data_IF_030220935075
#
_entry.id   IF_030220935075
#
_cell.length_a   1.000
_cell.length_b   1.000
_cell.length_c   1.000
_cell.angle_alpha   90.00
_cell.angle_beta   90.00
_cell.angle_gamma   90.00
#
_symmetry.space_group_name_H-M   'P 1'
#
loop_
_entity.id
_entity.type
_entity.pdbx_description
1 polymer ?
#
# COMPACT_ATOMS: atom_id res chain seq x y z
N UNK A 1 -5.12 -2.09 -15.31
CA UNK A 1 -4.90 -3.41 -14.58
C UNK A 1 -6.21 -3.59 -13.93
N UNK A 2 -6.59 -5.37 -13.65
CA UNK A 2 -6.93 -6.44 -13.67
C UNK A 2 -7.30 -6.12 -12.19
N UNK A 3 -7.97 -5.57 -11.24
CA UNK A 3 -8.13 -5.68 -9.68
C UNK A 3 -7.99 -7.17 -9.15
N UNK A 4 -8.59 -7.64 -9.82
CA UNK A 4 -8.88 -9.26 -9.30
C UNK A 4 -7.46 -10.49 -9.52
N UNK A 5 -6.91 -10.13 -9.99
CA UNK A 5 -5.58 -10.91 -10.88
C UNK A 5 -4.33 -9.96 -10.86
N UNK A 6 -3.76 -9.22 -9.66
CA UNK A 6 -2.36 -8.48 -9.44
C UNK A 6 -1.84 -9.50 -9.14
N UNK A 7 -0.82 -9.86 -9.93
CA UNK A 7 -0.07 -10.93 -9.30
C UNK A 7 1.24 -10.46 -9.38
N UNK A 8 1.65 -8.90 -9.48
CA UNK A 8 3.37 -8.35 -9.29
C UNK A 8 3.18 -6.76 -9.37
N UNK A 9 3.91 -6.81 -8.02
CA UNK A 9 3.74 -4.55 -7.31
C UNK A 9 4.85 -4.27 -7.90
N UNK A 10 5.16 -3.29 -8.55
CA UNK A 10 6.65 -2.96 -9.02
C UNK A 10 6.35 -1.73 -8.44
N UNK A 11 7.35 -0.93 -7.24
CA UNK A 11 7.57 -0.12 -6.90
C UNK A 11 8.65 0.57 -7.03
N UNK A 12 8.84 1.80 -8.13
CA UNK A 12 9.94 3.08 -8.39
C UNK A 12 9.55 4.09 -7.02
N UNK A 13 11.42 4.41 -6.53
CA UNK A 13 11.29 5.56 -5.57
C UNK A 13 12.48 6.45 -6.12
N UNK A 14 12.34 7.22 -5.55
CA UNK A 14 13.49 8.72 -6.32
C UNK A 14 13.06 9.70 -7.14
N UNK A 15 12.07 9.15 -8.02
CA UNK A 15 11.40 9.63 -9.53
C UNK A 15 9.98 9.15 -9.42
N UNK A 16 9.25 10.28 -9.09
CA UNK A 16 7.95 9.81 -9.56
C UNK A 16 7.26 9.62 -11.06
N UNK A 17 6.52 8.79 -11.66
CA UNK A 17 6.11 8.99 -12.90
C UNK A 17 4.64 9.55 -12.73
N UNK A 18 5.42 10.95 -12.76
CA UNK A 18 4.00 12.18 -12.77
C UNK A 18 4.14 13.44 -13.31
N UNK A 19 3.80 13.61 -14.47
CA UNK A 19 4.10 14.64 -15.32
C UNK A 19 5.05 14.26 -16.45
N UNK A 20 5.21 13.09 -16.75
CA UNK A 20 6.01 12.70 -17.55
C UNK A 20 5.59 12.13 -18.69
N UNK A 21 4.42 12.63 -19.24
CA UNK A 21 3.81 12.43 -20.77
C UNK A 21 3.71 10.67 -21.30
N UNK A 22 3.20 11.08 -22.49
CA UNK A 22 3.55 10.01 -22.90
C UNK A 22 4.61 8.70 -23.03
N UNK A 23 5.69 9.22 -22.96
CA UNK A 23 7.23 8.79 -22.38
C UNK A 23 7.32 7.64 -20.95
N UNK A 24 6.31 8.27 -20.49
CA UNK A 24 6.17 7.58 -18.23
C UNK A 24 5.02 6.72 -19.01
N UNK A 25 4.12 6.73 -19.68
CA UNK A 25 3.35 5.54 -20.10
C UNK A 25 3.61 4.64 -20.78
N UNK A 26 4.53 4.63 -21.85
CA UNK A 26 5.29 3.90 -22.56
C UNK A 26 6.56 3.20 -21.89
N UNK A 27 7.31 4.00 -21.27
CA UNK A 27 8.07 3.63 -20.40
C UNK A 27 7.89 2.62 -19.44
N UNK A 28 6.43 2.90 -18.86
CA UNK A 28 6.00 1.39 -17.68
C UNK A 28 5.44 0.61 -18.66
N UNK A 29 4.86 0.67 -19.65
CA UNK A 29 4.91 -1.13 -20.88
C UNK A 29 5.97 -1.75 -20.90
N UNK A 30 7.17 -1.14 -20.95
CA UNK A 30 8.36 -1.59 -21.62
C UNK A 30 9.24 -2.00 -20.11
N UNK A 31 8.56 -1.68 -18.96
CA UNK A 31 8.91 -2.37 -17.83
C UNK A 31 8.21 -3.35 -17.84
N UNK A 32 7.14 -3.44 -18.05
CA UNK A 32 6.14 -4.60 -17.80
C UNK A 32 6.74 -6.02 -18.81
N UNK A 33 7.02 -5.43 -20.33
CA UNK A 33 7.12 -6.44 -21.19
C UNK A 33 8.50 -7.11 -20.34
N UNK A 34 9.58 -6.30 -19.84
CA UNK A 34 10.59 -7.06 -19.00
C UNK A 34 10.59 -7.75 -18.05
N UNK A 35 9.66 -7.26 -17.05
CA UNK A 35 9.28 -7.94 -16.03
C UNK A 35 8.50 -9.55 -16.66
N UNK A 36 7.42 -9.18 -17.19
CA UNK A 36 6.88 -10.54 -17.73
C UNK A 36 8.03 -11.67 -18.24
N UNK A 37 8.52 -11.38 -19.08
CA UNK A 37 9.98 -12.13 -19.90
C UNK A 37 10.91 -12.26 -18.63
N UNK A 38 10.80 -11.95 -17.09
CA UNK A 38 11.70 -12.10 -16.45
C UNK A 38 11.45 -13.37 -15.01
N UNK A 39 9.94 -13.11 -15.33
CA UNK A 39 9.14 -14.07 -14.27
C UNK A 39 9.04 -15.42 -15.27
N UNK A 40 9.16 -15.70 -16.14
CA UNK A 40 8.84 -17.03 -17.24
C UNK A 40 9.37 -17.74 -16.61
N UNK A 41 10.97 -18.02 -16.38
CA UNK A 41 11.93 -19.28 -15.41
C UNK A 41 11.08 -19.45 -14.29
N UNK A 42 11.60 -18.35 -13.00
CA UNK A 42 10.70 -18.60 -12.09
C UNK A 42 9.15 -18.96 -11.95
N UNK A 43 8.19 -18.62 -12.94
CA UNK A 43 6.95 -19.52 -13.04
C UNK A 43 6.65 -20.79 -13.52
N UNK A 44 7.80 -20.84 -14.29
CA UNK A 44 7.77 -22.50 -14.95
C UNK A 44 8.50 -23.38 -13.79
N UNK A 45 9.49 -22.87 -12.98
CA UNK A 45 10.11 -23.76 -11.90
C UNK A 45 9.10 -24.05 -10.64
N UNK A 46 8.48 -22.77 -10.50
CA UNK A 46 7.44 -23.57 -9.35
C UNK A 46 5.88 -23.51 -10.10
N UNK A 47 5.69 -24.00 -11.08
CA UNK A 47 4.37 -23.86 -11.75
C UNK A 47 3.40 -23.22 -11.28
N UNK A 48 3.49 -21.72 -11.35
CA UNK A 48 3.12 -20.67 -11.14
C UNK A 48 1.93 -20.12 -12.51
N UNK A 49 0.57 -19.95 -12.41
CA UNK A 49 0.16 -19.30 -13.79
C UNK A 49 0.61 -18.02 -14.14
N UNK A 50 0.68 -17.75 -15.63
CA UNK A 50 2.42 -17.12 -16.26
C UNK A 50 1.18 -15.62 -15.85
N UNK A 51 2.14 -14.59 -15.69
CA UNK A 51 1.70 -13.51 -15.42
C UNK A 51 1.78 -12.61 -16.78
N UNK A 52 0.25 -11.78 -16.77
CA UNK A 52 0.49 -10.82 -18.22
C UNK A 52 0.78 -8.91 -17.77
N UNK A 53 0.81 -8.51 -18.30
CA UNK A 53 1.23 -6.95 -18.20
C UNK A 53 0.24 -6.57 -17.39
N UNK A 54 -1.65 -6.74 -17.68
CA UNK A 54 -2.50 -6.68 -16.93
C UNK A 54 -2.64 -6.76 -15.71
N UNK A 55 -1.84 -7.70 -15.44
CA UNK A 55 -1.85 -8.16 -13.56
C UNK A 55 -0.26 -8.06 -13.10
N UNK A 56 0.29 -6.68 -13.69
CA UNK A 56 0.89 -5.87 -12.67
C UNK A 56 0.13 -4.68 -12.35
N UNK A 57 0.56 -4.23 -11.15
CA UNK A 57 0.38 -2.87 -10.99
C UNK A 57 1.59 -2.33 -10.34
N UNK A 58 1.73 -0.80 -10.82
CA UNK A 58 3.14 -0.07 -10.81
C UNK A 58 2.46 1.35 -9.54
N UNK A 59 3.37 1.27 -8.82
CA UNK A 59 3.56 2.49 -7.88
C UNK A 59 4.79 3.13 -7.96
N UNK A 60 4.90 4.99 -8.26
CA UNK A 60 5.87 5.80 -7.83
C UNK A 60 5.95 7.09 -6.79
N UNK A 61 7.19 6.90 -6.16
CA UNK A 61 7.00 8.14 -5.87
C UNK A 61 8.58 8.97 -5.72
N UNK A 62 8.68 10.45 -5.64
CA UNK A 62 9.89 10.80 -5.67
C UNK A 62 9.89 12.38 -6.51
N UNK A 63 10.62 12.98 -6.95
CA UNK A 63 10.97 14.24 -8.06
C UNK A 63 10.15 14.07 -8.97
N UNK A 64 9.14 15.10 -9.23
CA UNK A 64 7.76 15.28 -9.94
C UNK A 64 8.55 16.23 -11.32
N UNK A 65 7.99 15.58 -12.64
CA UNK A 65 8.30 16.22 -13.41
C UNK A 65 10.03 15.78 -14.51
N UNK A 66 10.95 15.24 -13.40
CA UNK A 66 11.94 14.49 -14.45
C UNK A 66 11.82 13.20 -14.84
N UNK A 67 12.22 13.20 -16.07
CA UNK A 67 12.65 11.67 -16.67
C UNK A 67 12.62 10.38 -16.08
N UNK A 68 11.47 9.91 -16.45
CA UNK A 68 11.14 8.39 -15.46
C UNK A 68 12.68 7.50 -15.74
N UNK A 69 13.07 6.90 -15.39
CA UNK A 69 14.31 6.08 -14.97
C UNK A 69 14.18 5.06 -16.13
N UNK A 70 13.13 4.43 -16.94
CA UNK A 70 12.98 3.55 -17.41
C UNK A 70 14.47 2.33 -17.78
N UNK A 71 15.05 2.40 -18.40
CA UNK A 71 15.96 1.80 -18.77
C UNK A 71 17.32 1.61 -17.23
N UNK A 72 16.90 1.88 -16.43
CA UNK A 72 17.86 1.57 -15.07
C UNK A 72 16.72 0.79 -14.19
N UNK A 73 15.59 0.94 -14.39
CA UNK A 73 14.75 -0.02 -13.87
C UNK A 73 14.54 -1.21 -14.21
N UNK A 74 14.49 -1.28 -15.64
CA UNK A 74 14.42 -2.55 -16.56
C UNK A 74 15.92 -3.07 -16.62
N UNK A 75 17.24 -3.02 -16.50
CA UNK A 75 18.35 -3.65 -16.25
C UNK A 75 18.50 -4.47 -14.63
N UNK A 76 17.51 -3.60 -13.33
CA UNK A 76 17.61 -3.81 -12.40
C UNK A 76 16.65 -5.51 -12.30
N UNK A 77 15.20 -5.31 -13.21
CA UNK A 77 14.14 -6.31 -12.97
C UNK A 77 14.59 -7.89 -13.35
N UNK A 78 16.00 -8.23 -13.85
CA UNK A 78 16.30 -9.98 -13.49
C UNK A 78 16.60 -10.18 -12.60
N UNK A 79 17.70 -9.30 -11.98
CA UNK A 79 18.49 -9.21 -10.59
C UNK A 79 17.01 -8.91 -9.60
N UNK A 80 16.08 -8.28 -9.47
CA UNK A 80 15.12 -8.41 -8.80
C UNK A 80 14.09 -9.72 -8.47
N UNK A 81 13.84 -10.09 -9.99
CA UNK A 81 12.84 -11.04 -9.83
C UNK A 81 14.25 -13.06 -9.21
N UNK A 82 15.31 -13.01 -9.82
CA UNK A 82 16.47 -13.72 -9.25
C UNK A 82 16.29 -14.24 -7.84
N UNK A 83 16.24 -13.13 -6.70
CA UNK A 83 15.99 -13.00 -5.79
C UNK A 83 15.31 -13.42 -4.92
N UNK A 84 13.43 -12.93 -6.01
CA UNK A 84 12.35 -13.73 -5.22
C UNK A 84 12.75 -14.83 -4.63
N UNK A 85 12.31 -15.21 -2.96
CA UNK A 85 12.46 -16.39 -2.82
C UNK A 85 10.71 -16.99 -2.04
N UNK A 86 10.25 -18.24 -2.00
CA UNK A 86 9.89 -18.45 -1.57
C UNK A 86 9.14 -18.67 -0.03
N UNK A 87 10.27 -18.68 0.61
CA UNK A 87 10.34 -18.36 1.97
C UNK A 87 10.58 -16.98 2.53
N UNK A 88 9.66 -16.59 3.30
CA UNK A 88 9.22 -14.94 3.74
C UNK A 88 10.13 -14.82 5.34
N UNK A 89 10.49 -14.13 5.48
CA UNK A 89 10.64 -13.64 7.32
C UNK A 89 10.39 -12.25 7.49
N UNK A 90 10.89 -12.22 8.92
CA UNK A 90 10.61 -10.70 9.12
C UNK A 90 11.23 -9.56 8.57
N UNK A 91 12.73 -9.81 8.11
CA UNK A 91 13.59 -8.81 7.98
C UNK A 91 13.65 -8.85 6.36
N UNK A 92 12.85 -9.66 5.76
CA UNK A 92 12.45 -9.43 4.03
C UNK A 92 11.11 -8.21 4.25
N UNK A 93 10.65 -7.96 4.95
CA UNK A 93 9.53 -6.99 4.94
C UNK A 93 10.29 -5.51 5.20
N UNK A 94 10.96 -5.47 6.58
CA UNK A 94 12.00 -4.41 6.71
C UNK A 94 13.07 -4.19 5.62
N UNK A 95 13.25 -4.55 4.82
CA UNK A 95 14.04 -4.35 3.30
C UNK A 95 13.39 -3.76 2.52
N UNK A 96 12.05 -4.68 2.04
CA UNK A 96 10.85 -3.78 1.52
C UNK A 96 10.56 -2.71 1.77
N UNK A 97 9.89 -2.38 3.00
CA UNK A 97 9.50 -0.98 3.56
C UNK A 97 10.98 -0.26 3.42
N UNK A 98 12.04 -0.37 3.51
CA UNK A 98 12.93 0.13 3.73
C UNK A 98 13.61 0.50 2.16
N UNK A 99 13.10 -0.13 1.40
CA UNK A 99 13.48 0.32 -0.30
C UNK A 99 12.54 1.20 -0.36
N UNK A 100 11.30 1.53 -0.11
CA UNK A 100 10.11 2.29 -0.84
C UNK A 100 10.14 3.58 -0.25
N UNK A 101 11.56 4.09 1.16
CA UNK A 101 11.44 5.10 1.40
C UNK A 101 11.89 6.31 0.92
N UNK A 102 11.46 7.18 1.03
CA UNK A 102 12.41 8.90 0.20
C UNK A 102 13.15 9.34 1.31
N UNK A 103 12.01 10.37 1.83
CA UNK A 103 12.65 11.38 3.13
C UNK A 103 12.44 10.98 4.47
N UNK A 104 11.68 9.52 4.57
CA UNK A 104 11.23 8.66 5.62
C UNK A 104 12.90 8.54 6.37
N UNK A 105 12.61 8.57 7.71
CA UNK A 105 14.39 8.38 8.78
C UNK A 105 14.13 6.59 9.14
N UNK A 106 12.15 6.05 9.17
CA UNK A 106 12.49 4.79 9.81
C UNK A 106 11.44 4.12 8.70
N UNK A 107 11.67 2.93 8.19
CA UNK A 107 10.89 2.01 7.75
C UNK A 107 9.49 1.81 8.61
N UNK A 108 8.55 1.93 7.92
CA UNK A 108 6.86 1.47 8.38
C UNK A 108 6.39 0.52 8.24
N UNK A 109 6.27 -0.74 9.15
CA UNK A 109 6.04 -1.91 9.35
C UNK A 109 4.98 -1.93 10.20
N UNK A 110 3.55 -2.65 9.53
CA UNK A 110 2.93 -3.49 10.89
C UNK A 110 2.04 -4.90 10.63
N UNK A 111 2.04 -5.33 11.52
CA UNK A 111 1.22 -7.07 11.33
C UNK A 111 0.62 -7.85 12.38
N UNK A 112 -0.39 -8.05 12.14
CA UNK A 112 -1.30 -8.69 12.92
C UNK A 112 -1.80 -10.22 12.56
N UNK A 113 -2.12 -11.35 13.78
CA UNK A 113 -3.14 -12.32 13.51
C UNK A 113 -4.08 -12.28 13.94
N UNK A 114 -5.10 -12.77 13.10
CA UNK A 114 -6.64 -12.83 13.51
C UNK A 114 -7.08 -14.25 13.57
N UNK A 115 -7.65 -15.14 14.25
CA UNK A 115 -8.75 -15.88 14.05
C UNK A 115 -9.85 -15.51 13.51
N UNK A 116 -10.58 -16.43 12.33
CA UNK A 116 -11.36 -16.66 11.88
C UNK A 116 -11.94 -17.69 11.51
N UNK A 117 -13.07 -17.88 12.37
CA UNK A 117 -13.37 -19.60 12.94
C UNK A 117 -12.51 -20.56 13.29
N UNK A 118 -11.74 -21.58 13.08
CA UNK A 118 -10.65 -22.25 13.04
C UNK A 118 -9.03 -21.89 12.92
N UNK A 119 -9.33 -21.15 11.68
CA UNK A 119 -8.02 -20.52 11.05
C UNK A 119 -7.45 -19.30 11.09
N UNK A 120 -6.19 -19.43 11.70
CA UNK A 120 -4.95 -18.34 11.72
C UNK A 120 -5.32 -17.36 9.95
N UNK A 121 -5.47 -16.19 10.15
CA UNK A 121 -5.45 -15.56 8.82
C UNK A 121 -3.96 -14.15 9.91
N UNK A 122 -3.63 -13.79 8.61
CA UNK A 122 -2.50 -12.65 8.98
C UNK A 122 -2.86 -11.55 7.89
N UNK A 123 -2.44 -9.98 8.46
CA UNK A 123 -2.49 -8.97 8.04
C UNK A 123 -1.27 -8.52 8.08
N UNK A 124 -0.56 -7.84 7.07
CA UNK A 124 0.79 -7.34 7.11
C UNK A 124 0.60 -6.04 6.19
N UNK A 125 1.11 -4.99 6.87
CA UNK A 125 1.23 -3.98 5.79
C UNK A 125 2.84 -3.18 5.71
N UNK A 126 3.53 -2.49 5.29
CA UNK A 126 4.03 -1.52 5.10
C UNK A 126 3.73 0.10 4.40
N UNK A 127 4.24 0.95 4.90
CA UNK A 127 4.20 2.27 4.23
C UNK A 127 5.20 3.13 4.11
N UNK A 128 5.37 4.17 3.22
CA UNK A 128 5.83 5.22 3.17
C UNK A 128 5.11 6.53 3.07
N UNK A 129 6.28 7.69 4.07
CA UNK A 129 5.70 8.89 3.64
C UNK A 129 5.76 9.98 4.98
N UNK A 130 6.99 11.06 4.93
CA UNK A 130 7.44 11.97 5.84
C UNK A 130 6.87 13.20 5.25
N UNK A 131 6.86 13.42 4.41
CA UNK A 131 6.58 14.75 3.57
C UNK A 131 5.40 14.85 2.58
N UNK A 132 4.99 16.24 2.44
CA UNK A 132 3.46 16.00 1.76
C UNK A 132 2.44 15.19 1.93
N UNK A 133 2.03 15.73 3.49
CA UNK A 133 0.91 14.51 4.21
C UNK A 133 -0.29 15.36 4.07
N UNK A 134 -1.48 15.18 3.14
CA UNK A 134 -2.55 16.26 3.21
C UNK A 134 -3.35 14.97 3.70
N UNK A 135 -4.82 15.75 3.93
CA UNK A 135 -6.38 14.76 3.40
C UNK A 135 -6.32 14.34 2.17
N UNK A 136 -6.87 13.35 1.76
CA UNK A 136 -7.23 12.66 0.58
C UNK A 136 -6.32 12.15 -0.32
N UNK A 137 -5.39 10.91 0.70
CA UNK A 137 -4.69 10.05 0.12
C UNK A 137 -3.34 10.65 -0.36
N UNK A 138 -2.98 11.72 0.92
CA UNK A 138 -1.64 12.43 0.00
C UNK A 138 -0.49 11.83 0.72
N UNK A 139 0.75 11.71 -0.38
CA UNK A 139 2.02 11.39 -1.11
C UNK A 139 2.44 9.92 0.01
N UNK A 140 1.45 9.13 0.36
CA UNK A 140 1.84 8.20 1.21
C UNK A 140 1.49 6.93 0.22
N UNK A 141 2.56 5.79 -0.20
CA UNK A 141 2.54 4.34 -0.54
C UNK A 141 2.40 3.63 0.48
N UNK A 142 0.90 2.81 0.63
CA UNK A 142 1.07 1.98 1.53
C UNK A 142 0.34 0.71 0.77
N UNK A 143 0.76 -0.36 1.18
CA UNK A 143 0.40 -2.02 0.64
C UNK A 143 0.57 -2.83 1.79
N UNK A 144 -1.00 -3.45 1.51
CA UNK A 144 -1.43 -4.56 2.87
C UNK A 144 -1.47 -5.80 2.27
N UNK A 145 -0.65 -6.64 2.95
CA UNK A 145 -1.63 -7.55 1.93
C UNK A 145 -2.36 -8.87 3.16
N UNK A 146 -2.65 -9.96 2.81
CA UNK A 146 -3.37 -11.14 4.15
C UNK A 146 -3.55 -12.03 3.27
N UNK A 147 -3.56 -13.27 3.79
CA UNK A 147 -3.76 -14.59 2.92
C UNK A 147 -5.17 -14.72 3.14
N UNK A 148 -6.14 -14.08 3.87
CA UNK A 148 -7.70 -14.35 4.03
C UNK A 148 -8.39 -14.95 2.70
N UNK A 149 -9.33 -15.69 2.82
CA UNK A 149 -10.17 -15.48 1.34
C UNK A 149 -11.18 -14.97 1.16
N UNK A 150 -11.12 -13.77 0.60
CA UNK A 150 -11.61 -12.70 0.52
C UNK A 150 -12.25 -12.35 -0.65
N UNK A 151 -13.29 -11.70 -1.19
CA UNK A 151 -13.24 -10.80 -2.84
C UNK A 151 -12.84 -9.87 -2.58
N UNK A 152 -12.20 -9.13 -4.24
CA UNK A 152 -11.50 -7.90 -4.10
C UNK A 152 -12.78 -7.03 -3.71
N UNK A 153 -14.03 -7.29 -4.06
CA UNK A 153 -15.43 -6.60 -3.83
C UNK A 153 -15.35 -5.98 -2.42
N UNK A 154 -15.22 -6.79 -1.24
CA UNK A 154 -15.41 -6.88 -0.30
C UNK A 154 -14.53 -6.54 0.15
N UNK A 155 -13.17 -6.35 -0.31
CA UNK A 155 -11.79 -6.12 0.45
C UNK A 155 -12.16 -4.33 0.17
N UNK A 156 -12.04 -3.88 -0.82
CA UNK A 156 -12.32 -2.57 -1.19
C UNK A 156 -13.36 -1.78 -0.47
N UNK A 157 -14.74 -2.87 0.20
CA UNK A 157 -15.64 -1.82 0.71
C UNK A 157 -14.64 -1.81 2.41
N UNK A 158 -14.20 -2.61 2.60
CA UNK A 158 -13.13 -2.83 4.23
C UNK A 158 -12.43 -1.52 3.81
N UNK A 159 -11.75 -1.83 2.84
CA UNK A 159 -10.22 -0.81 2.69
C UNK A 159 -10.90 1.11 3.15
N UNK A 160 -12.27 1.19 2.02
CA UNK A 160 -12.92 2.60 1.94
C UNK A 160 -12.95 3.02 3.37
N UNK A 161 -13.46 2.26 4.19
CA UNK A 161 -14.24 2.61 5.17
C UNK A 161 -13.33 2.83 6.14
N UNK A 162 -12.03 2.05 6.27
CA UNK A 162 -11.19 1.59 7.24
C UNK A 162 -10.25 3.33 6.98
N UNK A 163 -9.50 3.18 5.48
CA UNK A 163 -8.72 4.65 5.14
C UNK A 163 -9.80 5.80 5.73
N UNK A 164 -10.89 6.58 5.48
CA UNK A 164 -11.50 8.05 6.37
C UNK A 164 -11.36 8.15 7.63
N UNK A 165 -10.95 6.83 8.33
CA UNK A 165 -10.79 7.37 9.74
C UNK A 165 -9.13 6.96 10.38
N UNK A 166 -7.96 6.67 9.21
CA UNK A 166 -6.76 6.58 9.07
C UNK A 166 -6.20 7.53 8.20
N UNK A 167 -5.61 6.82 7.15
CA UNK A 167 -4.83 7.34 6.95
C UNK A 167 -5.69 8.75 5.59
N UNK A 168 -6.79 9.12 5.38
CA UNK A 168 -7.41 10.19 5.25
C UNK A 168 -7.85 10.97 6.86
N UNK A 169 -7.26 10.69 7.51
CA UNK A 169 -7.33 11.69 8.96
C UNK A 169 -5.67 11.62 9.71
N UNK A 170 -4.44 12.07 8.71
CA UNK A 170 -3.37 12.49 9.34
C UNK A 170 -3.36 13.41 8.19
N UNK A 171 -2.09 14.48 8.66
CA UNK A 171 -1.97 15.78 8.01
C UNK A 171 0.02 15.85 8.83
N UNK A 172 0.55 16.28 7.88
CA UNK A 172 2.20 16.83 8.70
C UNK A 172 2.26 17.85 8.31
N UNK A 173 1.94 18.46 6.85
CA UNK A 173 2.58 19.83 6.38
C UNK A 173 1.17 20.45 5.50
N UNK A 174 -0.04 19.60 5.70
CA UNK A 174 -0.46 20.35 4.63
C UNK A 174 -0.74 20.31 3.28
N UNK A 175 0.19 19.96 2.46
CA UNK A 175 0.42 19.72 0.49
C UNK A 175 -0.23 18.29 0.49
N UNK A 176 -1.28 18.02 -0.90
CA UNK A 176 -1.32 16.64 -1.40
C UNK A 176 -0.26 16.51 -2.24
N UNK A 177 0.02 15.54 -2.13
CA UNK A 177 0.36 14.70 -3.57
C UNK A 177 0.12 13.99 -4.66
N UNK A 178 0.54 13.53 -5.79
CA UNK A 178 0.13 13.50 -7.44
C UNK A 178 0.01 11.91 -6.98
N UNK A 179 0.89 11.25 -6.46
CA UNK A 179 1.52 9.62 -6.48
C UNK A 179 0.90 9.16 -4.96
N UNK A 180 -0.27 9.39 -4.34
CA UNK A 180 -0.78 8.53 -3.43
C UNK A 180 -1.52 7.00 -3.85
N UNK A 181 -0.77 6.21 -3.07
CA UNK A 181 -1.73 4.57 -3.21
C UNK A 181 -1.68 4.13 -2.05
N UNK A 182 -2.77 3.69 -1.24
CA UNK A 182 -3.24 2.67 -0.41
C UNK A 182 -3.75 1.14 -1.18
N UNK A 183 -3.13 0.10 -1.16
CA UNK A 183 -3.37 -1.15 -2.01
C UNK A 183 -3.77 -2.07 -0.88
N UNK A 184 -4.54 -3.13 -1.19
CA UNK A 184 -4.59 -4.28 -0.06
C UNK A 184 -4.90 -5.10 -1.27
N UNK A 185 -3.90 -6.52 -0.87
CA UNK A 185 -3.67 -7.71 -1.56
C UNK A 185 -4.43 -9.22 -0.72
N UNK A 186 -5.01 -9.91 -1.05
CA UNK A 186 -5.72 -11.34 -0.62
C UNK A 186 -4.68 -12.32 -1.58
N UNK A 187 -4.02 -13.23 -1.18
CA UNK A 187 -3.31 -14.01 -1.72
C UNK A 187 -4.38 -15.15 -1.55
N UNK A 188 -5.47 -15.54 -0.95
CA UNK A 188 -6.17 -16.45 -0.60
C UNK A 188 -5.71 -17.97 -0.50
N UNK A 189 -4.64 -17.71 0.32
CA UNK A 189 -4.06 -19.07 0.58
C UNK A 189 -4.75 -19.33 1.57
N UNK A 190 -4.91 -18.81 3.11
CA UNK A 190 -5.90 -19.67 3.65
C UNK A 190 -7.68 -19.83 3.73
N UNK A 191 -8.06 -20.62 3.66
CA UNK A 191 -9.37 -21.12 3.41
C UNK A 191 -10.15 -20.98 4.54
N UNK A 192 -10.38 -19.85 4.90
CA UNK A 192 -11.16 -19.11 5.82
C UNK A 192 -12.54 -19.42 5.55
N UNK A 193 -13.80 -19.10 6.60
CA UNK A 193 -14.77 -18.57 6.49
C UNK A 193 -15.22 -18.15 5.16
N UNK A 194 -16.48 -17.98 4.73
CA UNK A 194 -16.18 -16.49 3.25
C UNK A 194 -16.43 -15.34 4.21
N UNK A 195 -16.17 -14.32 3.79
CA UNK A 195 -16.40 -13.10 4.46
C UNK A 195 -17.08 -12.14 4.02
N UNK A 196 -18.11 -12.99 2.91
CA UNK A 196 -19.15 -12.20 2.11
C UNK A 196 -20.35 -11.72 2.63
N UNK A 197 -20.23 -11.70 4.07
CA UNK A 197 -21.41 -11.00 4.77
C UNK A 197 -21.13 -10.14 5.39
N UNK A 198 -20.65 -8.70 5.29
CA UNK A 198 -20.10 -8.10 5.98
C UNK A 198 -20.85 -7.54 7.69
N UNK A 199 -21.73 -7.83 7.87
CA UNK A 199 -22.37 -7.69 9.77
C UNK A 199 -22.26 -9.22 10.33
N UNK A 200 -21.18 -10.03 9.39
CA UNK A 200 -21.02 -11.47 10.08
C UNK A 200 -19.65 -11.16 10.94
N UNK A 201 -19.67 -12.01 12.15
CA UNK A 201 -18.74 -11.98 13.40
C UNK A 201 -17.41 -11.23 13.14
N UNK A 202 -17.10 -12.33 11.91
CA UNK A 202 -15.92 -12.82 10.96
C UNK A 202 -15.45 -11.45 10.52
N UNK A 203 -16.41 -11.56 9.82
CA UNK A 203 -16.19 -10.00 8.87
C UNK A 203 -15.41 -8.50 10.03
N UNK A 204 -16.34 -8.54 10.76
CA UNK A 204 -16.16 -7.35 11.59
C UNK A 204 -14.96 -7.64 12.29
N UNK A 205 -14.61 -8.67 12.74
CA UNK A 205 -13.14 -9.00 13.26
C UNK A 205 -11.72 -8.40 12.25
N UNK A 206 -12.28 -8.88 11.01
CA UNK A 206 -11.24 -9.40 9.70
C UNK A 206 -11.35 -7.54 9.81
N UNK A 207 -12.39 -6.80 9.14
CA UNK A 207 -12.49 -5.58 9.49
C UNK A 207 -11.83 -4.31 10.15
N UNK A 208 -11.86 -4.72 11.96
CA UNK A 208 -11.00 -3.88 13.01
C UNK A 208 -9.36 -4.68 12.68
N UNK A 209 -9.23 -5.63 12.47
CA UNK A 209 -7.89 -5.85 12.26
C UNK A 209 -7.26 -5.20 11.16
N UNK A 210 -7.71 -4.67 10.02
CA UNK A 210 -7.73 -4.05 8.95
C UNK A 210 -7.15 -2.87 9.55
N UNK A 211 -8.32 -2.31 10.22
CA UNK A 211 -8.25 -0.47 11.31
C UNK A 211 -6.74 -0.71 12.05
N UNK A 212 -7.00 -1.93 12.55
CA UNK A 212 -5.50 -1.53 13.44
C UNK A 212 -4.44 -1.13 12.32
N UNK A 213 -3.88 -2.40 11.77
CA UNK A 213 -3.11 -2.11 10.71
C UNK A 213 -2.65 -1.05 9.62
N UNK A 214 -4.14 -0.35 9.46
CA UNK A 214 -3.97 1.22 8.80
C UNK A 214 -3.61 2.40 9.75
N UNK A 215 -4.42 2.38 10.95
CA UNK A 215 -4.12 2.94 12.21
C UNK A 215 -2.58 3.04 12.60
N UNK A 216 -1.94 2.23 12.66
CA UNK A 216 -0.57 1.74 13.30
C UNK A 216 0.19 2.38 12.19
N UNK A 217 -0.07 2.60 10.68
CA UNK A 217 0.98 2.60 9.62
C UNK A 217 0.75 3.97 9.61
N UNK A 218 -0.64 4.75 9.31
CA UNK A 218 -0.90 6.03 9.35
C UNK A 218 -0.12 6.97 10.71
N UNK A 219 -0.26 6.26 11.90
CA UNK A 219 0.42 6.95 12.84
C UNK A 219 2.01 7.15 12.99
N UNK A 220 2.57 5.52 12.24
CA UNK A 220 4.28 6.03 12.31
C UNK A 220 4.38 6.76 10.90
N UNK A 221 3.75 7.30 9.85
CA UNK A 221 3.51 8.65 8.85
C UNK A 221 4.03 9.71 9.50
N UNK A 222 3.27 10.21 10.40
CA UNK A 222 2.64 11.23 11.41
C UNK A 222 3.71 10.91 12.42
N UNK A 223 4.54 10.24 12.73
CA UNK A 223 5.59 10.40 13.32
C UNK A 223 7.00 10.33 12.84
N UNK A 224 6.79 10.33 11.83
CA UNK A 224 8.11 10.60 10.99
C UNK A 224 7.76 11.71 10.16
N UNK A 225 7.08 12.36 10.42
CA UNK A 225 6.66 13.54 9.79
C UNK A 225 8.24 14.08 9.42
N UNK A 226 8.33 15.20 8.02
CA UNK A 226 9.40 16.17 7.85
C UNK A 226 9.48 17.26 9.42
N UNK A 227 10.51 17.48 9.79
CA UNK A 227 10.59 18.59 11.29
C UNK A 227 9.60 18.15 11.94
N UNK A 228 8.72 17.33 12.31
CA UNK A 228 8.28 16.73 13.62
C UNK A 228 8.84 16.45 14.87
N UNK A 229 8.21 17.67 15.86
CA UNK A 229 8.85 17.05 16.95
C UNK A 229 7.88 16.44 17.72
N UNK A 230 6.43 16.66 17.63
CA UNK A 230 5.51 16.43 18.59
C UNK A 230 4.37 15.40 17.71
N UNK A 231 3.48 14.65 18.20
CA UNK A 231 2.41 13.87 17.80
C UNK A 231 1.45 14.59 18.37
N UNK A 232 0.51 14.82 17.33
CA UNK A 232 -0.95 15.82 17.97
C UNK A 232 -2.09 15.11 17.72
N UNK A 233 -2.79 15.26 18.84
CA UNK A 233 -4.27 14.61 18.22
C UNK A 233 -5.34 15.50 18.03
N UNK A 234 -6.00 15.84 17.12
CA UNK A 234 -7.03 17.05 17.53
C UNK A 234 -8.38 15.86 17.54
N UNK A 235 -9.24 16.35 18.27
CA UNK A 235 -10.51 15.33 18.70
C UNK A 235 -11.72 16.53 18.54
N UNK A 236 -12.40 16.61 18.08
CA UNK A 236 -14.02 17.29 17.68
C UNK A 236 -14.44 16.43 18.18
N UNK A 237 -15.32 16.61 19.41
CA UNK A 237 -16.99 16.64 19.99
C UNK A 237 -17.98 17.29 19.97
N UNK A 238 -19.12 17.08 20.02
CA UNK A 238 -20.35 17.14 19.78
C UNK A 238 -20.37 18.13 18.43
N UNK A 239 -19.82 17.42 17.37
CA UNK A 239 -20.32 17.90 16.32
C UNK A 239 -21.50 17.19 15.27
N UNK A 240 -21.93 18.59 14.46
CA UNK A 240 -23.80 17.71 13.96
C UNK A 240 -23.22 16.68 12.91
N UNK A 241 -21.98 17.13 12.62
CA UNK A 241 -22.10 15.32 11.33
C UNK A 241 -20.35 15.29 11.45
N UNK A 242 -20.02 13.78 11.10
CA UNK A 242 -18.51 13.56 11.01
C UNK A 242 -18.25 14.42 10.15
N UNK A 243 -18.50 14.98 9.03
CA UNK A 243 -18.11 15.73 7.77
C UNK A 243 -17.14 17.23 7.80
N UNK A 244 -18.32 17.81 8.88
CA UNK A 244 -18.24 19.27 9.78
C UNK A 244 -16.75 19.04 10.76
N UNK A 245 -17.23 17.52 11.70
CA UNK A 245 -15.99 17.32 12.20
C UNK A 245 -14.44 17.20 12.13
N UNK A 246 -14.48 16.89 10.92
CA UNK A 246 -13.12 16.62 10.06
C UNK A 246 -12.76 18.01 9.74
N UNK A 247 -13.55 18.64 8.92
CA UNK A 247 -13.05 20.11 8.37
C UNK A 247 -12.56 21.29 9.65
N UNK A 248 -13.50 21.08 10.76
CA UNK A 248 -13.24 22.02 12.08
C UNK A 248 -11.50 21.31 12.18
N UNK A 249 -11.07 19.72 12.53
CA UNK A 249 -10.19 19.11 13.11
C UNK A 249 -8.99 19.55 11.83
N UNK A 250 -8.94 19.52 10.72
CA UNK A 250 -8.35 19.78 9.57
C UNK A 250 -7.60 21.12 9.78
N UNK A 251 -8.92 21.83 9.62
CA UNK A 251 -8.78 23.65 9.55
C UNK A 251 -7.47 24.09 11.29
N UNK A 252 -7.53 23.17 12.42
CA UNK A 252 -6.57 23.18 13.87
C UNK A 252 -5.24 22.82 13.19
N UNK A 253 -5.31 21.53 12.30
CA UNK A 253 -4.09 20.68 12.61
C UNK A 253 -3.07 21.22 11.35
N UNK A 254 -3.70 22.17 10.07
CA UNK A 254 -3.56 22.63 8.96
C UNK A 254 -2.71 24.25 9.33
#
# INVERSE_FOLDING_TARGET
VDANNIKALVVNTKNANTFTGEEGLTGLDDIAKTLVESLKKFENENNYEKTKKKDILFASTGVIGEKFPVEKIKANIPNLVSNIRTHQNKLVWLKVASAIMTTDTKPKVAYIEIKLGDKIVRIAGIAKGSGMIAPNLATTLSFIFTDADISSVVLNKYLNKVLSKTFNAITVDSDTSTNDMVAIFATKKIKNKKLNIISSKEALKFERALRTICLELSKQVVVDGEGAKKFITVKIINSETIERAKKIAFSIAN
#
